data_IF_383147513581
#
_entry.id   IF_383147513581
#
_cell.length_a   1.000
_cell.length_b   1.000
_cell.length_c   1.000
_cell.angle_alpha   90.00
_cell.angle_beta   90.00
_cell.angle_gamma   90.00
#
_symmetry.space_group_name_H-M   'P 1'
#
loop_
_entity.id
_entity.type
_entity.pdbx_description
1 polymer ?
#
# COMPACT_ATOMS: atom_id res chain seq x y z
N UNK A 1 -12.07 22.95 -3.65
CA UNK A 1 -12.57 22.41 -2.28
C UNK A 1 -12.01 20.84 -2.37
N UNK A 2 -11.48 21.34 -0.68
CA UNK A 2 -10.82 19.78 -0.34
C UNK A 2 -11.14 18.81 0.40
N UNK A 3 -12.16 18.57 0.54
CA UNK A 3 -12.47 17.58 1.12
C UNK A 3 -13.00 16.15 0.30
N UNK A 4 -12.03 14.94 1.34
CA UNK A 4 -12.15 14.13 1.19
C UNK A 4 -13.30 13.38 0.92
N UNK A 5 -13.49 12.88 -0.40
CA UNK A 5 -14.51 11.72 -1.04
C UNK A 5 -14.66 10.48 -1.31
N UNK A 6 -13.86 10.10 -1.45
CA UNK A 6 -13.58 8.85 -2.11
C UNK A 6 -11.89 8.04 -1.79
N UNK A 7 -11.28 7.44 -0.53
CA UNK A 7 -10.34 6.46 -0.48
C UNK A 7 -10.45 5.19 -1.35
N UNK A 8 -9.34 4.63 -2.33
CA UNK A 8 -9.53 3.40 -2.49
C UNK A 8 -7.90 2.87 -2.60
N UNK A 9 -7.89 1.76 -1.61
CA UNK A 9 -6.74 1.11 -1.77
C UNK A 9 -6.49 -0.53 -2.56
N UNK A 10 -5.31 -0.33 -3.17
CA UNK A 10 -5.33 -1.91 -3.73
C UNK A 10 -4.08 -2.62 -3.95
N UNK A 11 -3.67 -3.77 -3.71
CA UNK A 11 -2.31 -4.52 -4.02
C UNK A 11 -1.52 -4.03 -5.40
N UNK A 12 -0.31 -3.54 -5.65
CA UNK A 12 0.21 -3.34 -7.13
C UNK A 12 1.93 -3.93 -6.21
N UNK A 13 2.51 -3.82 -7.83
CA UNK A 13 4.22 -4.65 -7.14
C UNK A 13 5.22 -3.35 -7.07
N UNK A 14 6.06 -3.88 -6.32
CA UNK A 14 7.23 -2.96 -5.86
C UNK A 14 8.44 -3.60 -7.26
N UNK A 15 9.36 -2.65 -6.93
CA UNK A 15 10.52 -2.57 -7.53
C UNK A 15 11.00 -3.85 -7.51
N UNK A 16 10.91 -4.98 -6.56
CA UNK A 16 11.67 -6.18 -6.16
C UNK A 16 10.44 -7.48 -6.62
N UNK A 17 9.71 -7.29 -7.05
CA UNK A 17 8.42 -8.05 -7.21
C UNK A 17 8.02 -8.24 -6.49
N UNK A 18 7.64 -7.80 -4.74
CA UNK A 18 6.96 -8.06 -4.30
C UNK A 18 5.59 -7.39 -3.87
N UNK A 19 4.17 -7.80 -3.42
CA UNK A 19 3.09 -7.06 -3.34
C UNK A 19 3.57 -5.78 -2.35
N UNK A 20 2.86 -4.62 -2.47
CA UNK A 20 2.57 -3.34 -1.58
C UNK A 20 1.25 -2.33 -2.20
N UNK A 21 0.87 -2.36 -1.27
CA UNK A 21 0.06 -0.64 -1.28
C UNK A 21 -0.07 0.06 -1.82
N UNK A 22 -0.91 0.60 -2.83
CA UNK A 22 -0.99 1.64 -3.26
C UNK A 22 -2.73 2.12 -2.91
N UNK A 23 -2.68 3.95 -2.28
CA UNK A 23 -3.82 4.51 -1.94
C UNK A 23 -3.95 5.62 -3.00
N UNK A 24 -5.49 5.65 -3.60
CA UNK A 24 -5.92 6.65 -4.43
C UNK A 24 -7.00 7.62 -3.81
N UNK A 25 -6.79 8.75 -3.47
CA UNK A 25 -7.25 9.87 -2.52
C UNK A 25 -8.14 10.47 -3.95
N UNK A 26 -9.54 10.57 -3.76
CA UNK A 26 -10.36 11.80 -4.75
C UNK A 26 -11.05 12.93 -3.71
N UNK A 27 -11.09 14.03 -3.88
CA UNK A 27 -11.36 15.24 -3.03
C UNK A 27 -12.57 15.79 -4.16
N UNK A 28 -13.74 16.74 -3.29
CA UNK A 28 -14.96 16.89 -3.80
C UNK A 28 -14.38 18.43 -4.97
N UNK A 29 -13.51 18.73 -5.02
CA UNK A 29 -12.98 19.80 -6.16
C UNK A 29 -12.54 18.65 -7.15
N UNK A 30 -12.62 17.69 -7.57
CA UNK A 30 -12.45 16.93 -8.56
C UNK A 30 -10.58 16.33 -8.37
N UNK A 31 -10.08 16.50 -7.77
CA UNK A 31 -8.52 16.62 -7.98
C UNK A 31 -7.90 15.12 -7.20
N UNK A 32 -7.43 14.51 -7.81
CA UNK A 32 -6.98 12.98 -7.55
C UNK A 32 -5.27 12.82 -7.26
N UNK A 33 -5.08 12.03 -6.04
CA UNK A 33 -3.62 12.26 -5.77
C UNK A 33 -3.72 10.45 -5.56
N UNK A 34 -2.52 10.06 -5.69
CA UNK A 34 -1.87 8.50 -5.44
C UNK A 34 -0.48 8.25 -5.15
N UNK A 35 -0.23 7.18 -4.15
CA UNK A 35 1.21 6.91 -3.33
C UNK A 35 0.48 5.66 -2.95
N UNK A 36 2.07 4.75 -3.56
CA UNK A 36 2.80 3.93 -4.08
C UNK A 36 3.56 3.29 -2.29
N UNK A 37 2.92 2.99 -1.47
CA UNK A 37 4.09 2.59 0.12
C UNK A 37 5.30 2.07 -0.40
N UNK A 38 6.27 2.49 0.11
CA UNK A 38 7.70 1.95 -0.38
C UNK A 38 7.86 0.42 1.31
N UNK A 39 8.55 -0.41 1.06
CA UNK A 39 8.42 -1.52 1.44
C UNK A 39 10.08 -2.23 2.03
N UNK A 40 10.68 -1.70 3.28
CA UNK A 40 12.18 -2.19 3.09
C UNK A 40 12.79 -3.31 3.33
N UNK A 41 14.32 -3.80 2.64
CA UNK A 41 14.62 -4.83 3.43
C UNK A 41 14.75 -5.38 4.65
N UNK A 42 14.99 -4.54 5.67
CA UNK A 42 15.42 -4.60 6.88
C UNK A 42 13.98 -3.97 7.55
N UNK A 43 13.55 -4.39 8.98
CA UNK A 43 13.25 -3.67 9.68
C UNK A 43 13.59 -3.41 11.18
N UNK A 44 13.67 -2.07 11.31
CA UNK A 44 14.23 -1.72 13.08
C UNK A 44 13.43 -2.35 14.08
N UNK A 45 13.80 -2.81 15.06
CA UNK A 45 13.00 -3.18 16.48
C UNK A 45 12.10 -1.93 16.63
N UNK A 46 12.10 -0.67 16.31
CA UNK A 46 11.04 0.49 16.82
C UNK A 46 10.93 0.99 15.11
N UNK A 47 10.65 0.42 14.81
CA UNK A 47 9.88 0.80 13.15
C UNK A 47 8.49 0.73 12.84
N UNK A 48 7.38 1.61 12.83
CA UNK A 48 6.24 0.98 12.45
C UNK A 48 5.91 -0.48 11.22
N UNK A 49 5.44 -1.19 11.68
CA UNK A 49 5.39 -2.45 11.16
C UNK A 49 4.13 -2.24 9.82
N UNK A 50 4.59 -2.90 8.92
CA UNK A 50 3.89 -3.17 7.36
C UNK A 50 3.14 -4.39 7.88
N UNK A 51 1.97 -4.64 7.67
CA UNK A 51 1.07 -6.13 7.64
C UNK A 51 0.93 -6.31 6.20
N UNK A 52 1.56 -7.63 6.40
CA UNK A 52 1.23 -8.76 5.08
C UNK A 52 0.49 -9.72 5.56
N UNK A 53 -0.03 -10.59 4.66
CA UNK A 53 -1.26 -11.68 4.90
C UNK A 53 -0.74 -13.22 5.25
N UNK A 54 1.05 -13.42 5.03
CA UNK A 54 1.21 -14.77 5.41
C UNK A 54 0.71 -16.09 4.69
N UNK A 55 -0.29 -15.66 3.36
CA UNK A 55 -0.58 -16.96 2.95
C UNK A 55 0.51 -17.43 1.68
N UNK A 56 0.73 -18.41 2.29
CA UNK A 56 2.81 -19.19 1.38
C UNK A 56 2.13 -18.98 0.55
N UNK A 57 1.06 -19.42 -0.16
CA UNK A 57 0.41 -19.71 -1.46
C UNK A 57 0.54 -18.66 -2.39
N UNK A 58 0.17 -17.57 -1.56
CA UNK A 58 -0.15 -16.18 -2.69
C UNK A 58 1.65 -15.31 -2.43
N UNK A 59 2.35 -15.17 -2.85
CA UNK A 59 4.09 -14.25 -2.89
C UNK A 59 4.27 -14.40 -1.98
N UNK A 60 4.48 -15.53 -1.67
CA UNK A 60 5.18 -16.45 -0.49
C UNK A 60 4.87 -16.04 0.97
N UNK A 61 4.00 -15.57 1.17
CA UNK A 61 3.14 -14.81 2.14
C UNK A 61 3.39 -13.35 2.49
N UNK A 62 3.72 -12.70 1.25
CA UNK A 62 4.01 -11.18 1.67
C UNK A 62 2.80 -10.60 0.46
N UNK A 63 1.89 -11.03 0.61
CA UNK A 63 0.36 -9.95 0.25
C UNK A 63 0.39 -9.43 1.04
N UNK A 64 -0.67 -8.19 1.01
CA UNK A 64 -1.31 -7.03 1.25
C UNK A 64 -2.56 -7.04 1.07
N UNK A 65 -3.41 -8.07 0.92
CA UNK A 65 -5.07 -7.90 0.51
C UNK A 65 -5.64 -8.07 1.74
#
# INVERSE_FOLDING_TARGET
MTQIVRVHGRQVIDSRGNPTVEAVVTLAGGSIGSAIVPSGASTGEHEAWELRDGVKQRFLGRGVT
#
